data_IF_289586205693
#
_entry.id   IF_289586205693
#
_cell.length_a   1.000
_cell.length_b   1.000
_cell.length_c   1.000
_cell.angle_alpha   90.00
_cell.angle_beta   90.00
_cell.angle_gamma   90.00
#
_symmetry.space_group_name_H-M   'P 1'
#
loop_
_entity.id
_entity.type
_entity.pdbx_description
1 polymer ?
#
# COMPACT_ATOMS: atom_id res chain seq x y z
N UNK A 1 35.42 -4.23 32.90
CA UNK A 1 34.68 -5.07 31.63
C UNK A 1 33.58 -4.34 31.62
N UNK A 2 33.31 -3.69 30.23
CA UNK A 2 31.79 -3.14 29.93
C UNK A 2 30.48 -3.53 29.91
N UNK A 3 29.94 -2.92 30.91
CA UNK A 3 28.23 -3.65 31.42
C UNK A 3 27.70 -2.52 30.18
N UNK A 4 27.29 -3.27 28.73
CA UNK A 4 26.48 -3.05 27.97
C UNK A 4 24.99 -3.52 28.08
N UNK A 5 24.78 -2.58 27.90
CA UNK A 5 22.84 -3.14 27.98
C UNK A 5 22.70 -3.77 26.65
N UNK A 6 21.64 -4.88 27.42
CA UNK A 6 19.86 -4.65 26.99
C UNK A 6 19.13 -5.68 27.83
N UNK A 7 18.07 -5.15 28.38
CA UNK A 7 17.05 -6.15 28.84
C UNK A 7 16.25 -5.93 27.55
N UNK A 8 16.61 -7.71 27.23
CA UNK A 8 15.74 -7.50 25.42
C UNK A 8 15.10 -9.00 26.34
N UNK A 9 13.68 -7.88 26.59
CA UNK A 9 12.33 -8.60 27.04
C UNK A 9 11.95 -9.65 26.14
N UNK A 10 12.65 -10.95 27.14
CA UNK A 10 11.78 -11.93 26.82
C UNK A 10 11.97 -13.27 28.12
N UNK A 11 10.63 -13.43 28.51
CA UNK A 11 10.98 -14.62 29.80
C UNK A 11 11.38 -15.59 29.35
N UNK A 12 11.95 -16.26 30.14
CA UNK A 12 12.78 -17.47 30.35
C UNK A 12 11.53 -18.49 29.07
N UNK A 13 12.68 -18.94 28.00
CA UNK A 13 11.82 -19.84 26.70
C UNK A 13 11.61 -20.85 27.14
N UNK A 14 10.59 -21.20 27.24
CA UNK A 14 10.13 -23.07 27.56
C UNK A 14 11.17 -23.93 26.12
N UNK A 15 11.22 -24.98 26.74
CA UNK A 15 12.00 -25.71 25.97
C UNK A 15 11.13 -26.21 24.68
N UNK A 16 11.29 -26.54 23.49
CA UNK A 16 10.41 -26.91 22.26
C UNK A 16 11.24 -27.94 21.29
N UNK A 17 10.56 -28.46 20.44
CA UNK A 17 11.11 -29.41 18.87
C UNK A 17 11.88 -28.40 17.97
N UNK A 18 12.89 -28.67 18.12
CA UNK A 18 13.95 -27.59 16.95
C UNK A 18 13.60 -28.27 15.33
N UNK A 19 13.30 -29.40 15.45
CA UNK A 19 13.05 -30.30 13.67
C UNK A 19 11.37 -30.30 13.42
N UNK A 20 10.89 -29.55 14.70
CA UNK A 20 9.13 -29.07 13.94
C UNK A 20 8.97 -28.06 12.92
N UNK A 21 8.29 -28.12 11.68
CA UNK A 21 8.91 -27.05 10.59
C UNK A 21 6.83 -26.56 10.34
N UNK A 22 6.65 -25.20 10.80
CA UNK A 22 5.61 -24.59 9.78
C UNK A 22 5.14 -23.78 9.23
N UNK A 23 4.80 -23.16 7.85
CA UNK A 23 4.72 -22.59 7.52
C UNK A 23 4.43 -20.85 8.02
N UNK A 24 3.76 -20.55 9.06
CA UNK A 24 3.46 -19.67 10.04
C UNK A 24 4.88 -19.27 10.88
N UNK A 25 5.88 -19.97 10.89
CA UNK A 25 6.87 -19.99 11.94
C UNK A 25 6.83 -21.61 13.32
N UNK A 26 7.39 -20.81 14.52
CA UNK A 26 7.15 -21.95 15.23
C UNK A 26 7.26 -20.98 16.59
N UNK A 27 7.67 -21.88 18.00
CA UNK A 27 8.14 -21.13 18.96
C UNK A 27 8.90 -20.02 19.11
N UNK A 28 9.07 -18.98 19.64
CA UNK A 28 10.01 -17.37 19.09
C UNK A 28 10.76 -17.53 18.29
N UNK A 29 9.92 -17.79 16.86
CA UNK A 29 10.65 -17.19 16.18
C UNK A 29 11.07 -16.02 15.72
N UNK A 30 12.50 -15.91 15.61
CA UNK A 30 13.15 -14.51 15.42
C UNK A 30 14.54 -14.79 14.46
N UNK A 31 14.29 -14.78 12.99
CA UNK A 31 15.08 -15.39 12.25
C UNK A 31 16.15 -13.79 12.09
N UNK A 32 17.50 -14.39 12.04
CA UNK A 32 18.27 -13.05 11.70
C UNK A 32 18.53 -12.37 10.34
N UNK A 33 17.07 -12.57 9.28
CA UNK A 33 16.93 -12.19 7.86
C UNK A 33 15.58 -11.56 8.32
N UNK A 34 15.24 -11.15 9.20
CA UNK A 34 13.44 -10.88 9.25
C UNK A 34 13.10 -9.23 8.75
N UNK A 35 14.36 -8.52 9.02
CA UNK A 35 14.22 -7.20 8.39
C UNK A 35 14.11 -7.32 6.66
N UNK A 36 15.11 -8.21 6.15
CA UNK A 36 15.48 -8.16 4.87
C UNK A 36 13.80 -8.91 3.83
N UNK A 37 13.50 -9.90 5.02
CA UNK A 37 12.40 -10.84 4.44
C UNK A 37 11.02 -9.92 4.59
N UNK A 38 10.91 -9.32 5.10
CA UNK A 38 9.69 -8.38 5.17
C UNK A 38 9.42 -7.00 4.38
N UNK A 39 10.63 -6.57 4.27
CA UNK A 39 10.82 -5.61 3.00
C UNK A 39 11.05 -6.20 1.96
N UNK A 40 11.16 -7.37 1.87
CA UNK A 40 11.14 -8.23 0.02
C UNK A 40 9.28 -8.78 0.11
N UNK A 41 8.77 -8.60 1.19
CA UNK A 41 7.32 -8.93 1.24
C UNK A 41 6.51 -7.91 0.98
N UNK A 42 6.96 -6.78 2.03
CA UNK A 42 6.56 -5.70 1.72
C UNK A 42 6.60 -4.80 0.02
N UNK A 43 7.43 -5.03 -0.35
CA UNK A 43 7.81 -4.72 -1.74
C UNK A 43 6.93 -5.52 -2.98
N UNK A 44 7.00 -6.82 -2.48
CA UNK A 44 5.46 -7.42 -3.46
C UNK A 44 4.25 -6.86 -3.52
N UNK A 45 3.83 -6.63 -1.74
CA UNK A 45 2.71 -6.03 -1.69
C UNK A 45 2.52 -5.10 -2.54
N UNK A 46 3.06 -3.87 -2.22
CA UNK A 46 3.18 -2.55 -2.77
C UNK A 46 3.15 -2.35 -4.21
N UNK A 47 3.95 -3.58 -4.92
CA UNK A 47 3.96 -3.66 -5.96
C UNK A 47 2.60 -4.21 -6.44
N UNK A 48 2.08 -5.46 -5.71
CA UNK A 48 0.98 -5.40 -6.59
C UNK A 48 0.02 -4.56 -6.45
N UNK A 49 -0.53 -3.75 -5.35
CA UNK A 49 -1.32 -2.93 -5.08
C UNK A 49 -1.42 -1.97 -5.89
N UNK A 50 -0.07 -1.52 -6.73
CA UNK A 50 0.42 -0.15 -7.36
C UNK A 50 -0.32 -0.58 -8.57
N UNK A 51 -0.02 -2.18 -9.18
CA UNK A 51 -0.85 -2.16 -10.38
C UNK A 51 -1.94 -2.57 -10.37
N UNK A 52 -2.65 -3.10 -9.70
CA UNK A 52 -4.10 -3.23 -9.23
C UNK A 52 -4.84 -1.91 -9.79
N UNK A 53 -4.20 -0.89 -8.39
CA UNK A 53 -4.40 0.57 -8.34
C UNK A 53 -4.63 1.25 -10.28
N UNK A 54 -3.64 0.98 -10.89
CA UNK A 54 -3.17 1.20 -12.21
C UNK A 54 -4.68 1.11 -13.55
N UNK A 55 -4.38 -0.47 -13.08
CA UNK A 55 -5.60 -1.46 -13.79
C UNK A 55 -6.77 -0.94 -13.44
N UNK A 56 -7.44 -0.40 -12.40
CA UNK A 56 -8.95 -0.23 -12.07
C UNK A 56 -8.11 0.93 -12.35
N UNK A 57 -7.84 2.29 -12.22
CA UNK A 57 -7.84 3.42 -12.38
C UNK A 57 -7.81 3.39 -13.99
N UNK A 58 -7.51 2.95 -14.60
CA UNK A 58 -7.66 2.81 -16.52
C UNK A 58 -8.66 2.09 -16.37
N UNK A 59 -9.16 1.45 -16.07
CA UNK A 59 -10.57 0.41 -16.15
C UNK A 59 -11.68 1.18 -15.50
N UNK A 60 -11.73 2.62 -14.80
CA UNK A 60 -12.47 2.81 -14.12
C UNK A 60 -13.93 3.77 -14.80
N UNK A 61 -14.88 3.42 -15.07
CA UNK A 61 -16.39 4.08 -15.72
C UNK A 61 -17.17 4.78 -14.76
N UNK A 62 -17.81 5.69 -14.97
CA UNK A 62 -18.53 6.61 -14.63
C UNK A 62 -19.84 6.87 -15.37
N UNK A 63 -20.91 6.58 -15.46
CA UNK A 63 -22.23 6.75 -16.08
C UNK A 63 -22.73 8.48 -16.13
N UNK A 64 -22.01 8.74 -14.92
CA UNK A 64 -22.41 10.33 -14.25
C UNK A 64 -20.86 11.53 -13.86
N UNK A 65 -20.90 12.23 -14.71
CA UNK A 65 -19.29 12.53 -14.20
C UNK A 65 -19.68 13.94 -12.98
N UNK A 66 -19.05 13.89 -12.16
CA UNK A 66 -18.69 14.39 -10.92
C UNK A 66 -18.61 15.95 -11.02
N UNK A 67 -19.27 16.97 -10.05
CA UNK A 67 -19.07 18.30 -10.43
C UNK A 67 -18.23 18.78 -10.14
N UNK A 68 -17.25 19.93 -10.49
CA UNK A 68 -16.26 20.54 -10.23
C UNK A 68 -15.98 20.91 -8.79
N UNK A 69 -16.75 21.04 -8.11
CA UNK A 69 -16.96 21.76 -7.07
C UNK A 69 -16.75 20.54 -5.91
N UNK A 70 -16.98 19.23 -6.09
CA UNK A 70 -17.10 17.97 -5.14
C UNK A 70 -15.64 17.74 -4.95
N UNK A 71 -15.29 17.45 -3.93
CA UNK A 71 -13.89 16.51 -3.54
C UNK A 71 -14.59 14.98 -3.67
N UNK A 72 -13.40 14.53 -4.19
CA UNK A 72 -13.27 13.04 -3.91
C UNK A 72 -11.62 12.25 -4.59
N UNK A 73 -11.44 11.38 -3.79
CA UNK A 73 -9.41 11.02 -4.20
C UNK A 73 -9.64 10.72 -5.92
N UNK A 74 -10.47 9.87 -6.37
CA UNK A 74 -9.90 9.22 -7.66
C UNK A 74 -9.65 10.05 -8.64
N UNK A 75 -10.52 11.66 -8.65
CA UNK A 75 -10.10 12.78 -9.49
C UNK A 75 -9.08 12.49 -9.96
N UNK A 76 -8.26 12.45 -9.08
CA UNK A 76 -6.33 12.73 -9.40
C UNK A 76 -5.47 11.21 -10.45
N UNK A 77 -6.42 10.52 -10.24
CA UNK A 77 -6.50 9.05 -11.30
C UNK A 77 -6.78 8.80 -12.46
N UNK A 78 -8.09 8.81 -12.06
CA UNK A 78 -8.86 8.03 -12.88
C UNK A 78 -8.91 8.79 -14.17
N UNK A 79 -8.50 7.61 -15.09
CA UNK A 79 -8.68 8.12 -16.56
C UNK A 79 -9.49 9.01 -16.64
N UNK A 80 -10.78 8.44 -16.83
CA UNK A 80 -11.76 8.88 -17.93
C UNK A 80 -12.61 10.30 -16.88
N UNK A 81 -12.07 10.46 -15.57
CA UNK A 81 -12.05 11.82 -15.33
C UNK A 81 -11.55 12.64 -15.93
N UNK A 82 -10.42 12.25 -15.55
CA UNK A 82 -8.77 13.24 -16.13
C UNK A 82 -9.52 13.90 -17.50
N UNK A 83 -9.84 13.18 -18.35
CA UNK A 83 -9.89 13.19 -19.86
C UNK A 83 -10.97 14.02 -20.42
N UNK A 84 -12.82 13.97 -19.28
CA UNK A 84 -13.72 14.54 -18.87
C UNK A 84 -13.21 16.09 -18.67
N UNK A 85 -12.77 16.31 -17.57
CA UNK A 85 -12.29 17.56 -16.75
C UNK A 85 -10.83 18.49 -17.69
N UNK A 86 -10.43 17.42 -18.71
CA UNK A 86 -9.55 18.44 -19.59
C UNK A 86 -10.53 18.83 -20.98
N UNK A 87 -11.08 17.89 -21.05
CA UNK A 87 -12.53 18.50 -22.51
C UNK A 87 -13.27 19.36 -21.45
N UNK A 88 -13.76 19.68 -20.87
CA UNK A 88 -14.44 20.65 -19.98
C UNK A 88 -13.43 21.83 -19.91
N UNK A 89 -12.45 22.20 -19.53
CA UNK A 89 -11.53 22.92 -19.31
C UNK A 89 -11.48 23.77 -21.20
N UNK A 90 -10.97 22.56 -21.96
CA UNK A 90 -10.83 23.44 -23.71
C UNK A 90 -11.93 24.05 -24.04
N UNK A 91 -13.07 23.44 -23.50
CA UNK A 91 -14.67 24.09 -23.95
C UNK A 91 -15.11 25.40 -23.33
N UNK A 92 -13.80 25.65 -21.91
CA UNK A 92 -14.04 27.02 -21.47
C UNK A 92 -15.60 27.04 -20.41
N UNK A 93 -15.80 25.47 -20.28
CA UNK A 93 -17.05 25.06 -19.36
C UNK A 93 -16.33 26.14 -18.10
N UNK A 94 -17.97 26.92 -17.20
CA UNK A 94 -17.50 27.67 -16.03
C UNK A 94 -17.41 26.50 -14.85
N UNK A 95 -16.71 26.71 -13.70
CA UNK A 95 -16.42 25.56 -13.28
C UNK A 95 -15.00 24.28 -13.28
N UNK A 96 -14.71 24.56 -14.25
CA UNK A 96 -13.46 23.76 -14.59
C UNK A 96 -12.38 23.98 -14.98
N UNK A 97 -12.10 25.70 -14.65
CA UNK A 97 -11.34 26.84 -15.34
C UNK A 97 -10.32 26.93 -14.10
N UNK A 98 -9.86 25.66 -12.96
CA UNK A 98 -8.84 26.00 -12.22
C UNK A 98 -8.71 24.56 -11.35
N UNK A 99 -7.54 24.00 -11.95
CA UNK A 99 -6.48 22.98 -11.41
C UNK A 99 -5.31 23.65 -11.13
#
# INVERSE_FOLDING_TARGET
MRVTQILRGGGPKVPYPKHVWSPAGGWYSQPANWKTNTAIMGGVVVGIAAMAWNLSANREFRNEMPQPDRFFPSRFWSKQIKEYEAEQRAAGTPGYEKR
#
